data_IF_043838675249
#
_entry.id   IF_043838675249
#
_cell.length_a   1.000
_cell.length_b   1.000
_cell.length_c   1.000
_cell.angle_alpha   90.00
_cell.angle_beta   90.00
_cell.angle_gamma   90.00
#
_symmetry.space_group_name_H-M   'P 1'
#
loop_
_entity.id
_entity.type
_entity.pdbx_description
1 polymer ?
#
# COMPACT_ATOMS: atom_id res chain seq x y z
N UNK A 1 3.31 3.09 6.91
CA UNK A 1 2.77 4.34 6.44
C UNK A 1 3.61 5.86 6.46
N UNK A 2 3.65 6.25 6.06
CA UNK A 2 4.15 7.86 6.04
C UNK A 2 3.52 9.12 5.36
N UNK A 3 3.31 9.93 5.72
CA UNK A 3 2.50 11.09 4.93
C UNK A 3 2.74 12.73 5.50
N UNK A 4 2.21 13.41 5.74
CA UNK A 4 2.22 14.71 5.99
C UNK A 4 1.53 14.89 6.76
N UNK A 5 -0.10 14.34 6.84
CA UNK A 5 -1.06 14.09 6.91
C UNK A 5 -1.42 13.98 8.35
N UNK A 6 -1.98 14.13 9.16
CA UNK A 6 -2.31 13.58 10.53
C UNK A 6 -3.19 12.72 10.69
N UNK A 7 -2.94 10.95 12.00
CA UNK A 7 -3.85 9.87 11.73
C UNK A 7 -3.75 8.81 10.78
N UNK A 8 -2.82 8.98 10.20
CA UNK A 8 -2.39 8.24 8.60
C UNK A 8 -2.26 6.60 9.27
N UNK A 9 -1.91 6.47 10.10
CA UNK A 9 -1.90 4.77 10.53
C UNK A 9 -3.56 4.15 11.00
N UNK A 10 -3.95 5.10 11.35
CA UNK A 10 -5.58 4.61 11.61
C UNK A 10 -6.60 4.76 10.28
N UNK A 11 -6.44 5.90 9.33
CA UNK A 11 -7.34 6.40 8.50
C UNK A 11 -6.57 5.83 6.96
N UNK A 12 -5.68 5.02 7.03
CA UNK A 12 -5.48 4.30 5.16
C UNK A 12 -4.97 2.52 5.66
N UNK A 13 -4.96 2.29 6.38
CA UNK A 13 -4.97 0.79 6.24
C UNK A 13 -5.81 -0.34 7.65
N UNK A 14 -6.41 -1.04 6.99
CA UNK A 14 -7.45 -1.95 7.31
C UNK A 14 -6.89 -3.56 7.20
N UNK A 15 -6.90 -4.26 8.59
CA UNK A 15 -6.29 -5.47 8.69
C UNK A 15 -7.21 -6.03 8.79
N UNK A 16 -7.46 -7.48 8.63
CA UNK A 16 -8.37 -8.42 9.50
C UNK A 16 -7.61 -9.30 9.68
N UNK A 17 -7.00 -10.54 10.69
CA UNK A 17 -6.57 -11.60 10.96
C UNK A 17 -6.70 -12.96 10.06
N UNK A 18 -6.29 -13.75 9.60
CA UNK A 18 -6.85 -14.83 8.73
C UNK A 18 -7.79 -14.58 7.29
N UNK A 19 -7.95 -13.31 7.04
CA UNK A 19 -8.15 -12.78 5.92
C UNK A 19 -7.71 -11.74 4.74
N UNK A 20 -7.31 -10.72 5.01
CA UNK A 20 -6.04 -9.86 4.55
C UNK A 20 -5.52 -8.90 5.32
N UNK A 21 -4.86 -7.77 4.10
CA UNK A 21 -5.34 -6.40 4.31
C UNK A 21 -5.31 -5.55 3.11
N UNK A 22 -6.02 -4.17 3.96
CA UNK A 22 -6.37 -3.15 2.73
C UNK A 22 -5.93 -2.10 2.98
N UNK A 23 -5.28 -0.87 1.83
CA UNK A 23 -4.86 0.01 2.25
C UNK A 23 -5.56 1.01 1.04
N UNK A 24 -6.19 2.21 1.75
CA UNK A 24 -6.73 3.45 0.82
C UNK A 24 -6.02 4.40 1.12
N UNK A 25 -5.78 5.21 -0.08
CA UNK A 25 -4.99 6.65 0.11
C UNK A 25 -5.41 7.44 -1.00
N UNK A 26 -5.03 8.65 -1.00
CA UNK A 26 -5.38 9.96 -1.98
C UNK A 26 -6.62 10.35 -1.29
N UNK A 27 -7.59 10.31 -1.80
CA UNK A 27 -8.92 10.36 -1.23
C UNK A 27 -9.23 9.17 -0.54
N UNK A 28 -9.10 9.05 0.31
CA UNK A 28 -9.27 7.59 1.56
C UNK A 28 -11.35 7.23 1.34
N UNK A 29 -11.53 6.07 1.38
CA UNK A 29 -12.66 5.62 1.69
C UNK A 29 -12.82 4.25 2.36
N UNK A 30 -12.96 4.19 3.64
CA UNK A 30 -13.11 2.87 4.37
C UNK A 30 -13.78 1.82 3.57
N UNK A 31 -14.84 2.06 2.98
CA UNK A 31 -15.98 0.74 1.94
C UNK A 31 -14.95 0.31 1.53
N UNK A 32 -14.04 0.18 0.81
CA UNK A 32 -13.53 -0.47 0.44
C UNK A 32 -12.89 -1.92 0.99
N UNK A 33 -12.63 -1.62 2.52
CA UNK A 33 -12.12 -2.51 3.18
C UNK A 33 -12.94 -3.13 3.76
N UNK A 34 -14.07 -2.28 4.23
CA UNK A 34 -15.41 -2.96 4.74
C UNK A 34 -16.05 -4.16 3.45
N UNK A 35 -16.43 -3.49 2.12
CA UNK A 35 -16.95 -4.10 1.30
C UNK A 35 -15.91 -5.47 1.25
N UNK A 36 -14.20 -5.15 0.93
CA UNK A 36 -13.29 -6.39 0.41
C UNK A 36 -13.32 -7.48 1.28
N UNK A 37 -13.74 -6.86 2.55
CA UNK A 37 -12.86 -8.02 3.58
C UNK A 37 -14.59 -8.63 3.56
N UNK A 38 -15.74 -8.31 3.41
CA UNK A 38 -17.02 -8.88 3.25
C UNK A 38 -17.03 -9.55 1.71
N UNK A 39 -16.52 -9.52 0.52
CA UNK A 39 -16.39 -10.23 -0.94
C UNK A 39 -15.16 -11.62 -0.09
N UNK A 40 -14.29 -11.02 0.13
CA UNK A 40 -13.09 -11.95 -0.04
C UNK A 40 -13.67 -13.47 1.67
N UNK A 41 -14.49 -12.92 2.51
CA UNK A 41 -15.46 -14.30 2.87
C UNK A 41 -16.14 -14.96 2.45
N UNK A 42 -16.62 -14.33 0.99
CA UNK A 42 -17.39 -15.22 0.29
C UNK A 42 -16.95 -15.84 -0.59
N UNK A 43 -15.20 -15.96 -0.34
CA UNK A 43 -14.60 -16.69 -1.35
C UNK A 43 -13.71 -15.61 -2.68
N UNK A 44 -14.36 -14.68 -2.94
CA UNK A 44 -13.71 -13.92 -4.02
C UNK A 44 -12.15 -13.63 -3.45
N UNK A 45 -11.27 -13.15 -4.86
CA UNK A 45 -10.25 -13.46 -4.67
C UNK A 45 -10.19 -11.68 -4.14
N UNK A 46 -8.93 -11.11 -3.80
CA UNK A 46 -8.57 -9.66 -3.49
C UNK A 46 -8.37 -8.69 -4.66
N UNK A 47 -8.20 -9.12 -6.15
CA UNK A 47 -9.36 -8.36 -7.28
C UNK A 47 -10.54 -7.99 -7.41
N UNK A 48 -10.87 -9.08 -7.02
CA UNK A 48 -12.86 -8.98 -7.34
C UNK A 48 -12.97 -7.80 -6.00
N UNK A 49 -12.24 -8.78 -4.87
CA UNK A 49 -13.00 -7.77 -3.95
C UNK A 49 -13.12 -6.19 -3.87
N UNK A 50 -11.26 -5.53 -4.61
CA UNK A 50 -11.67 -4.76 -5.12
C UNK A 50 -11.94 -3.87 -6.01
N UNK A 51 -12.42 -4.99 -7.29
CA UNK A 51 -13.28 -4.65 -8.27
C UNK A 51 -14.40 -3.84 -7.38
N UNK A 52 -15.08 -4.86 -7.14
CA UNK A 52 -16.32 -4.72 -6.83
C UNK A 52 -17.26 -3.02 -6.06
N UNK A 53 -16.01 -2.93 -4.87
CA UNK A 53 -16.48 -1.47 -4.63
C UNK A 53 -16.03 -0.51 -5.48
N UNK A 54 -14.66 -0.44 -6.42
CA UNK A 54 -14.86 0.62 -7.43
C UNK A 54 -15.74 0.69 -8.43
N UNK A 55 -16.27 -0.21 -8.88
CA UNK A 55 -17.24 -0.09 -9.68
C UNK A 55 -18.64 0.56 -9.58
N UNK A 56 -19.26 0.45 -7.85
CA UNK A 56 -19.81 1.43 -7.42
C UNK A 56 -19.10 3.33 -6.95
N UNK A 57 -18.03 3.52 -6.88
CA UNK A 57 -17.24 4.44 -6.49
C UNK A 57 -17.13 5.51 -7.76
N UNK A 58 -18.05 5.93 -7.98
CA UNK A 58 -18.14 7.58 -9.20
C UNK A 58 -16.66 8.19 -8.52
N UNK A 59 -16.32 8.41 -7.25
CA UNK A 59 -15.07 8.92 -7.22
C UNK A 59 -13.54 7.99 -7.46
N UNK A 60 -13.54 6.73 -7.53
CA UNK A 60 -12.39 5.71 -7.73
C UNK A 60 -10.89 6.18 -8.88
N UNK A 61 -11.55 6.79 -9.39
CA UNK A 61 -10.15 7.64 -10.27
C UNK A 61 -9.65 8.73 -9.25
N UNK A 62 -9.58 9.21 -8.15
CA UNK A 62 -9.54 10.40 -7.46
C UNK A 62 -8.56 9.50 -6.34
N UNK A 63 -8.17 7.64 -5.93
CA UNK A 63 -8.18 7.30 -4.75
C UNK A 63 -7.00 6.19 -5.67
N UNK A 64 -6.03 5.85 -4.49
CA UNK A 64 -4.98 5.05 -4.42
C UNK A 64 -5.51 3.34 -3.64
N UNK A 65 -5.57 2.57 -4.51
CA UNK A 65 -6.30 1.29 -3.47
C UNK A 65 -5.34 0.09 -3.68
N UNK A 66 -4.89 -0.72 -2.82
CA UNK A 66 -4.34 -1.74 -2.90
C UNK A 66 -4.92 -2.46 -1.43
N UNK A 67 -4.63 -4.24 -2.09
CA UNK A 67 -5.02 -5.26 -0.98
C UNK A 67 -3.75 -6.53 -0.97
N UNK A 68 -4.40 -7.57 -0.21
CA UNK A 68 -3.33 -8.53 0.44
C UNK A 68 -3.94 -9.30 1.00
N UNK A 69 -4.52 -10.61 0.45
CA UNK A 69 -5.55 -11.48 0.79
C UNK A 69 -4.54 -12.65 1.48
N UNK A 70 -5.00 -13.64 2.95
CA UNK A 70 -4.29 -14.44 3.71
C UNK A 70 -3.52 -15.46 3.10
N UNK A 71 -3.67 -15.43 2.29
CA UNK A 71 -2.85 -16.12 1.24
C UNK A 71 -1.78 -15.84 0.18
N UNK A 72 -1.55 -14.54 0.44
CA UNK A 72 -0.35 -13.82 -0.26
C UNK A 72 -0.67 -13.37 -1.70
N UNK A 73 -1.89 -13.19 -1.85
CA UNK A 73 -1.86 -12.46 -3.54
C UNK A 73 -2.46 -11.41 -3.62
N UNK A 74 -2.01 -10.36 -4.34
CA UNK A 74 -2.04 -8.90 -4.05
C UNK A 74 -2.67 -8.23 -5.74
N UNK A 75 -3.20 -7.22 -5.23
CA UNK A 75 -3.86 -6.55 -6.08
C UNK A 75 -3.96 -5.00 -5.75
N UNK A 76 -3.60 -3.84 -6.54
CA UNK A 76 -3.38 -2.54 -6.57
C UNK A 76 -4.10 -1.71 -7.96
N UNK A 77 -4.56 -0.68 -7.29
CA UNK A 77 -5.39 0.49 -8.39
C UNK A 77 -4.59 1.95 -7.94
N UNK A 78 -4.34 2.21 -9.00
CA UNK A 78 -4.20 4.14 -8.98
C UNK A 78 -5.09 4.19 -10.23
N UNK A 79 -6.25 5.32 -9.58
CA UNK A 79 -6.51 5.88 -10.05
C UNK A 79 -6.45 7.07 -11.16
N UNK A 80 -6.71 7.33 -12.50
CA UNK A 80 -6.43 7.95 -13.65
C UNK A 80 -6.25 9.56 -13.26
N UNK A 81 -7.15 10.34 -12.24
CA UNK A 81 -7.27 11.60 -11.99
C UNK A 81 -5.90 11.67 -11.17
N UNK A 82 -4.80 11.25 -10.72
CA UNK A 82 -3.61 10.98 -9.91
C UNK A 82 -2.48 11.58 -10.55
N UNK A 83 -2.56 11.26 -12.13
CA UNK A 83 -1.39 11.81 -12.71
C UNK A 83 -1.39 13.15 -13.05
N UNK A 84 -2.60 13.57 -12.68
CA UNK A 84 -2.52 15.51 -12.27
C UNK A 84 -2.29 15.85 -10.82
N UNK A 85 -1.84 15.21 -10.19
CA UNK A 85 -1.35 15.62 -8.84
C UNK A 85 0.71 15.74 -9.04
N UNK A 86 0.82 16.66 -8.28
CA UNK A 86 2.36 17.27 -8.34
C UNK A 86 3.12 15.67 -7.93
N UNK A 87 4.07 15.57 -8.80
CA UNK A 87 4.93 14.80 -7.83
C UNK A 87 4.56 13.15 -9.02
N UNK A 88 5.28 11.75 -8.62
CA UNK A 88 4.77 10.70 -9.21
C UNK A 88 3.72 9.89 -8.52
N UNK A 89 2.67 9.14 -8.59
CA UNK A 89 1.91 8.40 -8.31
C UNK A 89 1.49 6.91 -8.33
N UNK A 90 1.58 6.18 -7.84
CA UNK A 90 1.88 4.64 -8.60
C UNK A 90 1.98 3.56 -7.49
N UNK A 91 2.06 2.07 -7.95
CA UNK A 91 2.38 1.48 -6.98
C UNK A 91 3.40 0.33 -7.67
N UNK A 92 3.63 -1.01 -6.82
CA UNK A 92 4.73 -1.52 -7.42
C UNK A 92 4.23 -2.97 -6.80
N UNK A 93 3.88 -3.92 -7.26
CA UNK A 93 3.88 -5.36 -7.21
C UNK A 93 4.99 -6.18 -6.87
N UNK A 94 4.97 -6.50 -5.63
CA UNK A 94 6.06 -7.82 -5.36
C UNK A 94 5.60 -8.77 -5.40
N UNK A 95 5.60 -10.16 -4.95
CA UNK A 95 5.30 -11.69 -4.94
C UNK A 95 4.36 -11.62 -3.68
N UNK A 96 4.74 -11.01 -2.77
CA UNK A 96 3.59 -11.17 -1.23
C UNK A 96 3.15 -9.61 -0.70
N UNK A 97 3.71 -8.69 -1.53
CA UNK A 97 3.88 -6.85 -1.14
C UNK A 97 3.72 -6.36 -1.83
N UNK A 98 3.28 -5.05 -1.78
CA UNK A 98 2.91 -3.75 -2.42
C UNK A 98 3.40 -2.79 -1.76
N UNK A 99 4.12 -1.82 -2.73
CA UNK A 99 4.64 -0.44 -2.39
C UNK A 99 3.56 0.31 -3.48
N UNK A 100 3.01 1.01 -2.23
CA UNK A 100 1.78 2.22 -3.00
C UNK A 100 2.01 3.88 -2.52
N UNK A 101 1.82 4.73 -3.20
CA UNK A 101 2.16 6.15 -3.19
C UNK A 101 1.98 7.22 -3.82
N UNK A 102 1.36 8.32 -3.53
CA UNK A 102 1.33 9.68 -4.55
C UNK A 102 1.99 10.76 -4.11
N UNK A 103 2.14 11.40 -4.98
CA UNK A 103 3.21 12.81 -4.85
C UNK A 103 4.69 12.70 -4.44
N UNK A 104 5.03 11.30 -5.22
CA UNK A 104 6.40 10.96 -4.75
C UNK A 104 7.65 11.84 -5.73
N UNK A 105 9.08 11.30 -5.60
CA UNK A 105 9.70 11.15 -6.30
C UNK A 105 9.86 9.90 -6.99
N UNK A 106 10.61 9.96 -8.24
CA UNK A 106 10.33 8.30 -8.90
C UNK A 106 10.94 7.51 -8.43
N UNK A 107 12.21 7.52 -7.66
CA UNK A 107 12.63 6.45 -6.93
C UNK A 107 12.29 6.53 -5.60
N UNK A 108 11.20 6.82 -5.27
CA UNK A 108 10.94 6.38 -3.61
C UNK A 108 10.39 4.95 -3.71
N UNK A 109 9.50 4.71 -4.46
CA UNK A 109 8.46 3.41 -4.72
C UNK A 109 9.28 2.47 -5.05
N UNK A 110 10.56 2.34 -6.08
CA UNK A 110 11.50 1.30 -6.20
C UNK A 110 12.62 1.18 -5.34
N UNK A 111 12.95 2.05 -4.15
CA UNK A 111 13.29 2.24 -2.89
C UNK A 111 12.95 1.54 -2.00
N UNK A 112 11.55 0.86 -1.61
CA UNK A 112 10.75 0.71 -0.83
C UNK A 112 10.60 -0.74 -0.84
N UNK A 113 10.76 -1.19 -2.37
CA UNK A 113 9.82 -2.34 -2.55
C UNK A 113 11.65 -3.07 -2.66
N UNK A 114 12.56 -2.50 -2.94
CA UNK A 114 13.93 -3.52 -3.04
C UNK A 114 14.34 -3.72 -1.71
N UNK A 115 14.40 -2.52 -0.87
CA UNK A 115 14.62 -2.55 1.09
C UNK A 115 13.59 -3.79 1.28
N UNK A 116 12.31 -3.85 1.15
CA UNK A 116 11.56 -4.66 1.73
C UNK A 116 12.04 -6.42 1.42
N UNK A 117 12.36 -6.37 -0.09
CA UNK A 117 12.63 -7.71 -0.47
C UNK A 117 13.91 -8.26 0.07
N UNK A 118 15.00 -7.45 0.26
CA UNK A 118 16.38 -7.59 0.71
C UNK A 118 16.12 -7.69 2.17
N UNK A 119 15.75 -6.99 3.16
CA UNK A 119 15.54 -6.75 4.44
C UNK A 119 15.75 -8.59 4.77
N UNK A 120 16.25 -8.03 5.76
CA UNK A 120 16.07 -9.52 7.28
C UNK A 120 15.54 -9.19 8.28
N UNK A 121 15.15 -10.16 8.87
CA UNK A 121 14.23 -9.49 10.22
C UNK A 121 12.51 -9.86 10.07
N UNK A 122 11.69 -9.71 11.22
CA UNK A 122 10.37 -9.75 11.50
C UNK A 122 9.75 -8.69 10.40
N UNK A 123 8.41 -9.33 10.07
CA UNK A 123 7.68 -8.42 9.36
C UNK A 123 7.89 -6.55 9.65
N UNK A 124 7.52 -6.65 11.19
CA UNK A 124 7.70 -5.28 11.38
C UNK A 124 9.43 -4.36 11.04
N UNK A 125 9.87 -5.09 11.30
CA UNK A 125 11.65 -4.50 10.74
C UNK A 125 12.06 -4.42 9.29
N UNK A 126 11.50 -4.83 8.74
CA UNK A 126 10.97 -5.42 6.90
C UNK A 126 10.59 -4.30 6.59
N UNK A 127 8.98 -3.86 6.92
CA UNK A 127 8.22 -2.80 6.67
C UNK A 127 8.71 -1.80 7.27
N UNK A 128 9.59 -1.16 8.77
CA UNK A 128 10.04 -0.42 8.54
C UNK A 128 11.50 0.16 8.09
N UNK A 129 12.24 -0.57 7.91
CA UNK A 129 13.02 -0.39 6.42
C UNK A 129 12.95 0.06 5.08
N UNK A 130 11.59 -0.57 4.62
CA UNK A 130 11.24 -0.58 3.35
C UNK A 130 10.87 1.13 3.55
N UNK A 131 10.30 1.81 4.85
CA UNK A 131 9.42 3.21 4.81
C UNK A 131 10.56 4.07 4.84
N UNK A 132 11.87 3.96 5.31
CA UNK A 132 13.20 4.53 6.09
C UNK A 132 13.77 4.98 4.73
N UNK A 133 13.84 3.61 3.66
CA UNK A 133 14.33 3.82 2.24
C UNK A 133 13.57 4.28 1.64
N UNK A 134 12.50 4.28 1.23
CA UNK A 134 11.27 5.74 0.80
C UNK A 134 11.74 7.27 1.06
N UNK A 135 12.00 7.66 2.30
CA UNK A 135 12.58 9.01 2.72
C UNK A 135 13.65 9.61 2.27
N UNK A 136 14.94 8.41 1.58
CA UNK A 136 16.06 8.65 1.47
C UNK A 136 16.35 7.70 0.21
N UNK A 137 15.46 7.98 -1.15
CA UNK A 137 15.66 7.12 -1.69
C UNK A 137 17.30 7.31 -2.60
N UNK A 138 17.76 6.32 -2.84
CA UNK A 138 19.15 6.09 -3.85
C UNK A 138 19.95 6.07 -2.26
N UNK A 139 19.77 5.81 -1.33
CA UNK A 139 20.96 5.92 -0.22
C UNK A 139 21.32 4.49 0.62
N UNK A 140 23.13 4.27 0.48
CA UNK A 140 23.10 2.61 0.94
C UNK A 140 22.98 2.91 2.45
N UNK A 141 21.73 2.43 3.07
CA UNK A 141 21.90 2.16 4.38
C UNK A 141 22.24 1.01 4.95
N UNK A 142 23.21 1.48 6.03
CA UNK A 142 24.12 0.41 6.59
C UNK A 142 23.16 -0.23 7.62
N UNK A 143 22.79 -1.53 7.93
CA UNK A 143 22.43 -2.22 8.96
C UNK A 143 22.49 -1.89 9.96
N UNK A 144 23.60 -1.36 11.01
CA UNK A 144 23.55 -0.90 11.86
C UNK A 144 22.71 0.34 12.32
N UNK A 145 21.91 1.11 11.88
CA UNK A 145 21.36 2.41 12.24
C UNK A 145 20.28 2.10 12.91
N UNK A 146 19.54 0.93 13.03
CA UNK A 146 18.18 0.82 13.22
C UNK A 146 18.30 -0.10 14.89
N UNK A 147 19.13 0.71 15.65
CA UNK A 147 18.66 0.04 17.48
C UNK A 147 17.66 1.32 17.85
N UNK A 148 16.07 0.73 18.23
CA UNK A 148 15.26 1.68 18.87
C UNK A 148 15.64 2.01 20.18
#
# INVERSE_FOLDING_TARGET
MATNNTYVGNSTVYVQPGLGAFSVISETNPSYAINGFSELKKGKSIKEAIEYTREADVDANFRQIAGIDSTGNVYAYTGSALKFRKGYSSHLIGKNDVALGNQLAEAVLSSMATKYEHSKGTLAERLLKSIWAGRMPGDKLQENNLQL
#
